data_IF_674569282732
#
_entry.id   IF_674569282732
#
_cell.length_a   1.000
_cell.length_b   1.000
_cell.length_c   1.000
_cell.angle_alpha   90.00
_cell.angle_beta   90.00
_cell.angle_gamma   90.00
#
_symmetry.space_group_name_H-M   'P 1'
#
loop_
_entity.id
_entity.type
_entity.pdbx_description
1 polymer ?
#
# COMPACT_ATOMS: atom_id res chain seq x y z
N UNK A 1 36.21 3.94 8.39
CA UNK A 1 35.34 2.87 7.94
C UNK A 1 34.37 2.60 9.12
N UNK A 2 33.48 2.61 8.47
CA UNK A 2 32.47 2.44 9.16
C UNK A 2 30.84 2.88 8.62
N UNK A 3 30.67 2.42 7.61
CA UNK A 3 29.23 3.31 6.82
C UNK A 3 28.52 2.08 5.98
N UNK A 4 28.63 0.62 6.71
CA UNK A 4 27.82 -0.10 5.99
C UNK A 4 27.55 -1.47 7.06
N UNK A 5 26.19 -1.16 7.92
CA UNK A 5 25.71 -2.06 8.30
C UNK A 5 24.09 -1.87 8.96
N UNK A 6 23.08 -1.29 8.14
CA UNK A 6 21.81 -1.43 8.47
C UNK A 6 21.27 -1.03 7.23
N UNK A 7 20.95 -1.87 6.31
CA UNK A 7 20.33 -2.46 5.48
C UNK A 7 19.65 -3.48 5.39
N UNK A 8 20.01 -4.31 6.55
CA UNK A 8 19.77 -6.13 6.35
C UNK A 8 18.38 -6.11 7.02
N UNK A 9 18.00 -5.49 7.84
CA UNK A 9 16.64 -5.12 8.76
C UNK A 9 15.55 -5.40 8.09
N UNK A 10 15.48 -4.62 7.09
CA UNK A 10 14.29 -4.01 6.38
C UNK A 10 13.81 -5.46 5.41
N UNK A 11 15.17 -6.34 4.92
CA UNK A 11 14.58 -7.70 4.38
C UNK A 11 14.36 -9.11 5.11
N UNK A 12 15.07 -8.94 6.84
CA UNK A 12 14.96 -10.16 7.32
C UNK A 12 13.19 -10.30 7.91
N UNK A 13 12.53 -8.43 7.94
CA UNK A 13 10.88 -8.69 8.12
C UNK A 13 10.40 -9.11 6.52
N UNK A 14 10.63 -8.74 5.36
CA UNK A 14 10.01 -8.90 4.25
C UNK A 14 10.89 -10.25 4.07
N UNK A 15 11.58 -11.15 4.53
CA UNK A 15 11.08 -12.31 5.12
C UNK A 15 10.20 -13.37 5.59
N UNK A 16 9.62 -12.93 6.51
CA UNK A 16 8.79 -13.72 7.01
C UNK A 16 7.24 -13.67 7.10
N UNK A 17 7.12 -15.03 6.79
CA UNK A 17 5.60 -15.36 6.88
C UNK A 17 5.04 -15.91 7.98
N UNK A 18 3.50 -15.26 8.08
CA UNK A 18 2.84 -15.36 9.25
C UNK A 18 1.82 -16.87 8.32
N UNK A 19 1.89 -17.94 9.40
CA UNK A 19 0.66 -18.85 9.09
C UNK A 19 -0.19 -18.87 9.93
N UNK A 20 -1.63 -18.54 10.20
CA UNK A 20 -2.73 -19.02 11.23
C UNK A 20 -3.31 -20.41 11.01
N UNK A 21 -4.21 -20.39 11.45
CA UNK A 21 -5.41 -21.41 11.77
C UNK A 21 -5.06 -22.69 11.68
N UNK A 22 -3.38 -23.00 11.75
CA UNK A 22 -3.05 -24.42 12.06
C UNK A 22 -3.60 -25.29 12.96
N UNK A 23 -3.74 -26.79 12.76
CA UNK A 23 -4.07 -27.33 14.46
C UNK A 23 -2.80 -28.01 14.81
N UNK A 24 -3.16 -27.66 16.47
CA UNK A 24 -2.10 -27.97 17.73
C UNK A 24 -1.07 -29.61 17.10
N UNK A 25 -1.51 -30.13 16.50
CA UNK A 25 -0.78 -31.35 15.79
C UNK A 25 0.16 -30.47 14.91
N UNK A 26 -0.18 -29.12 14.03
CA UNK A 26 0.62 -28.95 13.38
C UNK A 26 2.33 -29.00 13.89
N UNK A 27 3.34 -28.91 13.29
CA UNK A 27 4.65 -28.71 13.62
C UNK A 27 5.90 -28.01 12.74
N UNK A 28 6.84 -27.94 12.65
CA UNK A 28 7.73 -27.36 11.69
C UNK A 28 8.22 -28.05 10.91
N UNK A 29 8.07 -29.30 11.12
CA UNK A 29 8.07 -30.27 9.55
C UNK A 29 7.50 -30.18 8.57
N UNK A 30 6.20 -30.00 9.13
CA UNK A 30 5.25 -29.68 8.18
C UNK A 30 5.21 -28.44 7.40
N UNK A 31 5.61 -27.49 7.96
CA UNK A 31 5.49 -26.15 7.34
C UNK A 31 6.44 -25.88 6.51
N UNK A 32 7.93 -26.80 6.97
CA UNK A 32 9.42 -26.66 6.54
C UNK A 32 8.79 -27.47 4.75
N UNK A 33 8.24 -29.01 4.85
CA UNK A 33 8.27 -29.63 3.28
C UNK A 33 7.29 -28.90 3.07
N UNK A 34 6.04 -28.15 3.10
CA UNK A 34 4.85 -27.24 2.26
C UNK A 34 5.40 -25.96 1.76
N UNK A 35 6.55 -25.09 2.65
CA UNK A 35 6.97 -24.25 2.10
C UNK A 35 8.53 -24.31 1.64
N UNK A 36 9.09 -25.34 2.01
CA UNK A 36 10.52 -25.93 0.94
C UNK A 36 10.07 -25.89 -0.50
N UNK A 37 8.56 -25.90 -1.12
CA UNK A 37 9.00 -26.10 -2.49
C UNK A 37 8.88 -24.64 -3.38
N UNK A 38 8.65 -23.45 -2.45
CA UNK A 38 8.27 -22.06 -2.73
C UNK A 38 9.90 -21.80 -2.39
N UNK A 39 10.82 -22.23 -1.57
CA UNK A 39 11.79 -21.92 -1.19
C UNK A 39 12.93 -22.23 -0.11
N UNK A 40 13.82 -21.71 -0.05
CA UNK A 40 14.87 -22.13 1.20
C UNK A 40 14.01 -21.51 2.09
N UNK A 41 14.09 -22.14 3.66
CA UNK A 41 13.66 -21.77 5.04
C UNK A 41 14.56 -21.75 5.55
N UNK A 42 14.85 -20.24 6.38
CA UNK A 42 15.52 -20.07 7.21
C UNK A 42 15.87 -20.85 8.68
N UNK A 43 14.28 -20.15 9.17
CA UNK A 43 13.73 -20.61 10.52
C UNK A 43 12.20 -20.62 10.59
N UNK A 44 11.85 -21.33 11.43
CA UNK A 44 10.23 -21.64 11.61
C UNK A 44 10.30 -21.68 13.21
N UNK A 45 9.21 -20.56 13.70
CA UNK A 45 9.06 -20.72 14.94
C UNK A 45 7.12 -21.04 15.11
N UNK A 46 6.86 -21.39 16.09
CA UNK A 46 5.35 -21.65 16.07
C UNK A 46 5.02 -21.03 17.86
N UNK A 47 3.83 -20.76 17.48
CA UNK A 47 3.84 -20.25 18.74
C UNK A 47 2.19 -20.77 19.71
N UNK A 48 2.50 -21.89 20.73
CA UNK A 48 1.70 -22.31 21.54
C UNK A 48 0.89 -21.92 22.23
N UNK A 49 1.39 -20.81 22.60
CA UNK A 49 -0.09 -19.35 23.24
C UNK A 49 -0.24 -18.41 22.34
N UNK A 50 -1.76 -18.11 21.81
CA UNK A 50 -2.88 -19.05 21.77
C UNK A 50 -2.18 -20.00 20.42
N UNK A 51 -3.00 -21.47 20.49
CA UNK A 51 -2.36 -22.60 19.24
C UNK A 51 -2.71 -22.61 18.06
N UNK A 52 -2.07 -22.42 17.18
CA UNK A 52 -2.62 -22.86 15.93
C UNK A 52 -1.79 -21.21 14.71
N UNK A 53 -0.75 -21.08 15.63
CA UNK A 53 -0.13 -20.16 15.08
C UNK A 53 1.18 -19.88 14.69
N UNK A 54 1.75 -19.80 13.61
CA UNK A 54 3.37 -19.95 13.55
C UNK A 54 4.05 -19.17 12.44
N UNK A 55 5.05 -18.69 12.44
CA UNK A 55 5.71 -17.74 11.67
C UNK A 55 6.84 -18.76 11.11
N UNK A 56 7.41 -18.41 9.56
CA UNK A 56 8.05 -19.01 8.61
C UNK A 56 9.19 -17.61 8.54
N UNK A 57 10.30 -18.07 8.57
CA UNK A 57 11.48 -17.19 8.11
C UNK A 57 12.14 -17.69 6.51
N UNK A 58 12.19 -16.89 5.67
CA UNK A 58 12.70 -17.57 4.37
C UNK A 58 14.31 -16.68 4.27
N UNK A 59 14.86 -17.73 3.55
CA UNK A 59 16.55 -17.05 3.38
C UNK A 59 16.17 -15.56 2.07
N UNK A 60 14.99 -15.77 1.19
CA UNK A 60 14.61 -14.72 0.32
C UNK A 60 13.10 -13.97 0.37
N UNK A 61 13.49 -12.77 0.05
CA UNK A 61 11.73 -12.06 0.19
C UNK A 61 11.14 -12.53 -1.08
N UNK A 62 11.32 -12.86 -1.96
CA UNK A 62 10.87 -13.29 -3.28
C UNK A 62 9.87 -14.54 -3.18
N UNK A 63 10.67 -15.51 -2.32
CA UNK A 63 10.30 -17.27 -1.78
C UNK A 63 8.95 -16.90 -0.69
N UNK A 64 9.08 -15.95 0.28
CA UNK A 64 8.15 -15.48 1.02
C UNK A 64 6.76 -14.65 0.35
N UNK A 65 7.19 -14.36 -0.87
CA UNK A 65 6.07 -13.67 -1.20
C UNK A 65 5.23 -14.93 -2.39
N UNK A 66 5.68 -15.49 -3.16
CA UNK A 66 5.58 -16.65 -3.84
C UNK A 66 4.58 -17.33 -3.17
N UNK A 67 5.08 -18.03 -1.54
CA UNK A 67 4.53 -18.79 -0.59
C UNK A 67 3.31 -18.13 -0.07
N UNK A 68 3.02 -16.71 0.07
CA UNK A 68 1.57 -16.06 -0.11
C UNK A 68 1.09 -15.89 -0.86
N UNK A 69 1.49 -15.63 -2.46
CA UNK A 69 0.51 -15.42 -3.26
C UNK A 69 0.14 -16.85 -3.99
N UNK A 70 0.82 -17.85 -3.89
CA UNK A 70 0.45 -19.00 -4.22
C UNK A 70 -0.67 -19.69 -3.00
N UNK A 71 -0.69 -19.15 -1.81
CA UNK A 71 -1.70 -19.92 -1.06
C UNK A 71 -2.90 -18.65 -0.70
N UNK A 72 -2.77 -17.52 -1.48
CA UNK A 72 -4.09 -16.53 -1.41
C UNK A 72 -4.61 -16.67 -2.36
N UNK A 73 -3.89 -17.18 -3.98
CA UNK A 73 -5.10 -17.03 -4.93
C UNK A 73 -5.79 -18.42 -5.67
N UNK A 74 -5.11 -19.39 -4.24
CA UNK A 74 -5.79 -21.06 -5.62
C UNK A 74 -6.50 -22.14 -4.53
N UNK A 75 -6.39 -21.22 -3.25
CA UNK A 75 -7.48 -21.92 -2.13
C UNK A 75 -6.54 -22.27 -0.72
N UNK A 76 -7.16 -21.80 0.10
CA UNK A 76 -5.82 -22.63 1.13
C UNK A 76 -4.95 -23.72 1.63
N UNK A 77 -3.76 -23.32 1.37
CA UNK A 77 -2.65 -24.85 1.69
C UNK A 77 -3.66 -25.39 3.05
N UNK A 78 -3.85 -26.50 2.98
CA UNK A 78 -3.99 -27.72 4.08
C UNK A 78 -2.65 -28.30 4.28
N UNK A 79 -2.42 -27.90 5.99
CA UNK A 79 -1.99 -28.79 6.72
C UNK A 79 -2.70 -29.68 7.60
N UNK A 80 -2.34 -30.83 7.31
CA UNK A 80 -3.15 -32.20 8.30
C UNK A 80 -4.71 -32.13 7.85
N UNK A 81 -5.52 -31.52 7.05
CA UNK A 81 -7.06 -31.85 6.73
C UNK A 81 -6.93 -30.52 7.34
N UNK A 82 -6.69 -29.57 7.71
CA UNK A 82 -7.34 -28.16 7.87
C UNK A 82 -6.79 -26.98 7.04
N UNK A 83 -7.36 -25.80 6.77
CA UNK A 83 -7.37 -25.05 5.85
C UNK A 83 -6.28 -24.06 7.10
N UNK A 84 -5.08 -23.47 6.22
CA UNK A 84 -4.32 -22.59 7.08
C UNK A 84 -4.32 -21.23 6.17
N UNK A 85 -4.08 -20.04 7.20
CA UNK A 85 -4.13 -18.95 6.57
C UNK A 85 -2.82 -18.34 6.18
N UNK A 86 -2.05 -18.50 5.05
CA UNK A 86 -1.22 -17.35 4.87
C UNK A 86 -0.92 -16.02 4.59
N UNK A 87 0.26 -15.18 5.38
CA UNK A 87 -0.08 -13.36 5.61
C UNK A 87 1.24 -13.46 5.69
N UNK A 88 2.02 -12.22 4.42
CA UNK A 88 3.47 -12.16 4.39
C UNK A 88 2.96 -10.86 5.98
N UNK A 89 4.50 -11.41 6.76
CA UNK A 89 4.36 -10.75 8.10
C UNK A 89 5.04 -9.28 8.00
N UNK A 90 5.54 -9.01 7.13
CA UNK A 90 6.55 -7.73 6.67
C UNK A 90 5.43 -7.34 5.91
N UNK A 91 4.70 -7.94 5.12
CA UNK A 91 4.38 -7.41 3.93
C UNK A 91 2.72 -6.34 4.24
N UNK A 92 3.08 -5.17 4.90
CA UNK A 92 2.65 -3.96 4.69
C UNK A 92 3.64 -3.17 3.90
N UNK A 93 4.05 -3.32 2.73
CA UNK A 93 3.66 -2.08 1.25
C UNK A 93 2.44 -1.42 1.98
N UNK A 94 2.16 -0.93 3.61
CA UNK A 94 1.08 -0.45 3.07
C UNK A 94 1.11 1.43 3.78
N UNK A 95 2.00 1.52 2.05
CA UNK A 95 1.90 3.52 2.21
C UNK A 95 2.66 3.34 0.70
N UNK A 96 2.30 2.46 -0.73
CA UNK A 96 2.62 3.02 -1.56
C UNK A 96 1.88 2.79 -2.99
N UNK A 97 0.63 1.73 -2.64
CA UNK A 97 -0.93 2.28 -3.67
C UNK A 97 -2.07 3.01 -2.94
N UNK A 98 -2.30 3.30 -1.67
CA UNK A 98 -3.14 4.29 -1.56
C UNK A 98 -3.37 5.59 -1.76
N UNK A 99 -1.90 6.17 -1.88
CA UNK A 99 -1.80 7.59 -1.54
C UNK A 99 -1.67 8.53 -3.47
N UNK A 100 -1.26 7.44 -4.52
CA UNK A 100 -2.00 8.50 -5.73
C UNK A 100 -3.07 8.41 -5.89
N UNK A 101 -4.71 7.61 -5.56
CA UNK A 101 -5.62 8.06 -5.63
C UNK A 101 -6.31 9.42 -5.00
N UNK A 102 -5.75 9.28 -3.84
CA UNK A 102 -6.13 10.89 -3.02
C UNK A 102 -5.40 11.60 -3.14
N UNK A 103 -4.07 11.70 -3.86
CA UNK A 103 -3.14 13.01 -4.36
C UNK A 103 -4.17 13.23 -5.50
N UNK A 104 -4.20 12.89 -6.37
CA UNK A 104 -4.88 13.17 -7.71
C UNK A 104 -5.91 13.89 -7.90
N UNK A 105 -7.27 13.16 -6.77
CA UNK A 105 -8.51 13.85 -6.29
C UNK A 105 -8.47 15.40 -5.98
N UNK A 106 -7.10 14.92 -5.06
CA UNK A 106 -7.16 16.80 -4.31
C UNK A 106 -6.16 17.52 -5.63
N UNK A 107 -5.43 17.54 -6.37
CA UNK A 107 -5.27 18.03 -6.94
C UNK A 107 -6.38 18.95 -8.35
N UNK A 108 -7.02 18.15 -8.50
CA UNK A 108 -7.83 18.11 -9.76
C UNK A 108 -8.84 19.43 -9.19
N UNK A 109 -9.35 18.90 -8.08
CA UNK A 109 -10.24 19.85 -7.27
C UNK A 109 -9.79 21.47 -6.42
N UNK A 110 -8.39 21.71 -6.69
CA UNK A 110 -7.86 22.86 -6.32
C UNK A 110 -7.48 23.90 -7.74
N UNK A 111 -6.99 23.03 -9.05
CA UNK A 111 -7.10 23.51 -10.25
C UNK A 111 -8.65 24.52 -11.06
N UNK A 112 -9.41 23.56 -10.24
CA UNK A 112 -11.18 23.96 -11.15
C UNK A 112 -11.37 25.28 -10.34
N UNK A 113 -11.09 25.51 -8.69
CA UNK A 113 -11.26 26.64 -7.99
C UNK A 113 -10.36 27.72 -8.49
N UNK A 114 -9.49 27.52 -8.87
CA UNK A 114 -8.36 28.94 -9.62
C UNK A 114 -8.98 29.48 -10.42
N UNK A 115 -9.60 28.61 -11.17
CA UNK A 115 -9.73 28.65 -12.94
C UNK A 115 -10.86 29.93 -12.57
N UNK A 116 -12.18 29.05 -11.75
CA UNK A 116 -13.27 30.06 -11.44
C UNK A 116 -13.15 31.30 -10.68
N UNK A 117 -12.33 31.49 -9.92
CA UNK A 117 -11.86 32.49 -9.24
C UNK A 117 -11.34 33.60 -10.32
N UNK A 118 -10.57 33.41 -11.16
CA UNK A 118 -9.79 34.35 -12.21
C UNK A 118 -11.03 34.91 -13.41
N UNK A 119 -11.61 33.58 -13.69
CA UNK A 119 -12.95 33.94 -15.03
C UNK A 119 -13.65 35.32 -13.76
N UNK A 120 -14.11 35.17 -12.86
CA UNK A 120 -14.78 35.99 -12.31
C UNK A 120 -14.56 37.60 -12.18
N UNK A 121 -12.99 37.54 -11.96
CA UNK A 121 -12.23 38.95 -11.36
C UNK A 121 -12.24 39.48 -12.94
N UNK A 122 -11.93 38.66 -14.13
CA UNK A 122 -12.06 39.05 -15.45
C UNK A 122 -12.87 39.66 -16.02
N UNK A 123 -14.51 38.94 -15.48
CA UNK A 123 -15.79 39.74 -15.75
C UNK A 123 -16.03 40.62 -15.16
N UNK A 124 -15.58 41.25 -13.97
CA UNK A 124 -15.78 42.13 -13.40
C UNK A 124 -14.71 43.15 -13.64
N UNK A 125 -13.71 43.11 -14.53
CA UNK A 125 -12.88 43.96 -14.62
C UNK A 125 -13.52 44.58 -16.05
N UNK A 126 -14.34 43.61 -16.80
CA UNK A 126 -14.61 44.11 -18.09
C UNK A 126 -15.60 44.67 -17.91
N UNK A 127 -16.54 44.44 -17.16
CA UNK A 127 -18.20 45.34 -16.82
C UNK A 127 -17.49 46.81 -16.36
N UNK A 128 -16.67 47.08 -15.34
CA UNK A 128 -15.76 48.01 -15.20
C UNK A 128 -15.22 48.94 -15.78
N UNK A 129 -14.62 48.31 -17.16
CA UNK A 129 -14.61 49.30 -18.20
C UNK A 129 -15.23 49.85 -19.03
N UNK A 130 -16.52 48.93 -19.35
CA UNK A 130 -18.03 49.30 -20.01
C UNK A 130 -18.24 50.42 -19.23
N UNK A 131 -18.60 50.25 -18.22
CA UNK A 131 -18.91 51.70 -17.34
C UNK A 131 -18.12 52.68 -17.40
N UNK A 132 -16.97 52.51 -17.42
CA UNK A 132 -15.93 53.90 -17.44
C UNK A 132 -15.89 54.96 -19.16
N UNK A 133 -16.22 53.86 -19.62
CA UNK A 133 -16.25 53.96 -21.52
C UNK A 133 -17.83 55.03 -21.73
N UNK A 134 -18.57 54.51 -21.06
CA UNK A 134 -19.96 54.97 -21.09
C UNK A 134 -20.48 56.61 -20.44
N UNK A 135 -19.67 56.39 -19.01
CA UNK A 135 -19.70 57.80 -18.91
C UNK A 135 -18.45 58.97 -19.20
N UNK A 136 -18.20 58.85 -20.53
CA UNK A 136 -17.23 59.98 -20.81
C UNK A 136 -18.10 60.29 -22.41
N UNK A 137 -19.08 60.39 -22.77
CA UNK A 137 -19.75 60.13 -23.55
C UNK A 137 -21.13 61.17 -23.24
N UNK A 138 -20.86 62.35 -22.62
CA UNK A 138 -21.62 62.92 -22.27
C UNK A 138 -21.90 64.60 -23.46
N UNK A 139 -22.60 65.09 -23.93
CA UNK A 139 -22.83 65.49 -25.42
C UNK A 139 -23.27 67.14 -24.46
N UNK A 140 -22.11 68.11 -24.46
CA UNK A 140 -22.29 69.45 -24.08
C UNK A 140 -23.65 70.30 -25.03
N UNK A 141 -24.47 69.69 -24.72
CA UNK A 141 -25.90 70.25 -25.22
C UNK A 141 -26.46 71.78 -24.49
N UNK A 142 -25.72 72.65 -25.19
CA UNK A 142 -25.99 74.18 -25.21
C UNK A 142 -27.65 74.21 -25.02
#
# INVERSE_FOLDING_TARGET
MGGEEHALTATEEACRVYVGNLLPKAKESHLSSKFSRFGTIHSVWIARRPPGFAFVRFASPEAAQRAVEACSDEGAMEILGKSVRVQMAGGKSGNQSMDESQKQRKKQKQKQKQKQKQKQKQKQKQKQKQRIVQSKEEPTNE
#
